data_IF_579474555512
#
_entry.id   IF_579474555512
#
_cell.length_a   1.000
_cell.length_b   1.000
_cell.length_c   1.000
_cell.angle_alpha   90.00
_cell.angle_beta   90.00
_cell.angle_gamma   90.00
#
_symmetry.space_group_name_H-M   'P 1'
#
loop_
_entity.id
_entity.type
_entity.pdbx_description
1 polymer ?
#
# COMPACT_ATOMS: atom_id res chain seq x y z
N UNK A 1 -18.80 -13.30 -3.10
CA UNK A 1 -17.58 -12.73 -3.40
C UNK A 1 -16.61 -14.18 -4.07
N UNK A 2 -15.44 -14.35 -5.08
CA UNK A 2 -15.11 -15.43 -4.96
C UNK A 2 -13.70 -15.32 -4.98
N UNK A 3 -12.98 -15.78 -4.33
CA UNK A 3 -11.07 -15.85 -4.36
C UNK A 3 -10.61 -16.86 -4.99
N UNK A 4 -9.74 -16.21 -6.16
CA UNK A 4 -8.67 -16.49 -7.24
C UNK A 4 -7.35 -16.70 -7.42
N UNK A 5 -6.80 -17.30 -7.57
CA UNK A 5 -5.27 -16.86 -8.26
C UNK A 5 -5.50 -17.02 -9.63
N UNK A 6 -4.63 -15.70 -10.04
CA UNK A 6 -4.58 -15.07 -11.31
C UNK A 6 -3.54 -14.45 -11.47
N UNK A 7 -2.15 -15.35 -12.53
CA UNK A 7 -0.94 -15.20 -12.67
C UNK A 7 -0.20 -14.45 -11.27
N UNK A 8 -0.55 -15.95 -10.67
CA UNK A 8 0.13 -15.92 -9.25
C UNK A 8 -0.18 -14.88 -8.09
N UNK A 9 -1.18 -13.74 -8.78
CA UNK A 9 -1.99 -13.29 -7.65
C UNK A 9 -3.22 -13.74 -6.95
N UNK A 10 -3.53 -13.38 -6.01
CA UNK A 10 -4.66 -14.18 -5.10
C UNK A 10 -5.30 -13.20 -5.12
N UNK A 11 -6.58 -12.94 -5.75
CA UNK A 11 -7.98 -12.11 -5.74
C UNK A 11 -9.01 -12.72 -4.65
N UNK A 12 -10.10 -11.75 -4.54
CA UNK A 12 -11.86 -11.56 -4.07
C UNK A 12 -11.72 -11.26 -5.38
N UNK A 13 -12.71 -11.93 -6.41
CA UNK A 13 -13.68 -11.05 -7.19
C UNK A 13 -14.95 -10.93 -6.67
N UNK A 14 -15.37 -10.13 -7.23
CA UNK A 14 -16.61 -9.73 -6.85
C UNK A 14 -17.75 -9.55 -8.19
N UNK A 15 -18.22 -10.47 -8.87
CA UNK A 15 -19.53 -11.35 -10.04
C UNK A 15 -20.40 -10.21 -10.44
N UNK A 16 -20.81 -9.05 -9.13
CA UNK A 16 -21.75 -8.16 -8.95
C UNK A 16 -21.28 -7.08 -9.98
N UNK A 17 -20.18 -6.36 -8.90
CA UNK A 17 -19.55 -4.87 -9.51
C UNK A 17 -18.01 -5.19 -10.64
N UNK A 18 -18.16 -6.26 -11.03
CA UNK A 18 -17.31 -6.68 -11.66
C UNK A 18 -15.56 -6.22 -11.19
N UNK A 19 -15.47 -6.53 -10.06
CA UNK A 19 -14.22 -5.58 -8.80
C UNK A 19 -13.50 -6.61 -8.33
N UNK A 20 -11.95 -6.49 -8.54
CA UNK A 20 -11.02 -7.49 -8.06
C UNK A 20 -10.08 -6.80 -6.58
N UNK A 21 -10.15 -7.12 -5.76
CA UNK A 21 -9.58 -6.73 -4.34
C UNK A 21 -7.98 -7.70 -4.27
N UNK A 22 -6.89 -7.31 -4.18
CA UNK A 22 -5.54 -8.66 -3.97
C UNK A 22 -5.78 -8.35 -2.25
N UNK A 23 -5.67 -10.28 -2.10
CA UNK A 23 -5.83 -10.74 -1.25
C UNK A 23 -4.41 -11.46 -0.66
N UNK A 24 -4.58 -11.59 0.79
CA UNK A 24 -3.50 -12.44 1.54
C UNK A 24 -3.33 -13.19 0.57
N UNK A 25 -1.45 -13.62 0.18
CA UNK A 25 -1.36 -14.65 -0.20
C UNK A 25 0.38 -14.17 -0.04
N UNK A 26 1.17 -15.56 0.59
CA UNK A 26 2.75 -14.62 1.00
C UNK A 26 3.14 -15.54 -0.19
N UNK A 27 4.50 -14.94 -0.21
CA UNK A 27 5.56 -15.64 -1.26
C UNK A 27 5.61 -14.82 -2.25
N UNK A 28 5.22 -13.35 -2.97
CA UNK A 28 5.62 -12.45 -3.26
C UNK A 28 7.36 -12.55 -3.13
N UNK A 29 7.66 -11.95 -4.21
CA UNK A 29 8.87 -11.53 -4.30
C UNK A 29 9.96 -10.95 -5.75
N UNK A 30 10.97 -10.17 -5.30
CA UNK A 30 11.46 -8.88 -6.72
C UNK A 30 10.47 -8.02 -6.75
N UNK A 31 10.26 -7.37 -8.01
CA UNK A 31 9.84 -6.59 -8.76
C UNK A 31 7.82 -7.49 -8.96
N UNK A 32 7.33 -6.41 -8.73
CA UNK A 32 6.02 -7.03 -8.56
C UNK A 32 5.02 -6.03 -9.40
N UNK A 33 3.72 -6.15 -10.39
CA UNK A 33 2.84 -5.49 -11.18
C UNK A 33 1.55 -6.30 -10.74
N UNK A 34 1.07 -5.43 -10.15
CA UNK A 34 -0.46 -5.22 -9.99
C UNK A 34 -1.26 -4.92 -11.61
N UNK A 35 -2.18 -5.94 -11.99
CA UNK A 35 -2.55 -5.60 -13.41
C UNK A 35 -3.72 -4.56 -12.73
N UNK A 36 -4.33 -3.78 -13.70
CA UNK A 36 -5.63 -3.37 -13.65
C UNK A 36 -6.71 -4.02 -13.58
N UNK A 37 -6.90 -5.10 -14.76
CA UNK A 37 -7.56 -5.66 -14.67
C UNK A 37 -7.11 -7.38 -15.07
N UNK A 38 -7.88 -7.86 -14.14
CA UNK A 38 -7.94 -9.27 -14.54
C UNK A 38 -9.14 -9.69 -15.31
N UNK A 39 -8.16 -11.29 -15.81
CA UNK A 39 -9.86 -11.95 -16.14
C UNK A 39 -10.31 -13.46 -15.78
N UNK A 40 -11.05 -13.50 -15.41
CA UNK A 40 -11.38 -15.31 -14.74
C UNK A 40 -12.79 -15.63 -15.84
N UNK A 41 -12.86 -16.97 -16.50
CA UNK A 41 -13.92 -17.42 -17.16
C UNK A 41 -14.48 -16.35 -17.97
N UNK A 42 -13.65 -15.41 -18.85
CA UNK A 42 -13.69 -14.66 -20.09
C UNK A 42 -14.98 -13.50 -19.46
N UNK A 43 -14.51 -13.26 -17.74
CA UNK A 43 -14.95 -12.26 -17.56
C UNK A 43 -13.72 -11.32 -17.15
N UNK A 44 -13.76 -9.77 -17.63
CA UNK A 44 -13.09 -8.72 -16.93
C UNK A 44 -13.09 -8.38 -15.47
N UNK A 45 -12.52 -8.32 -14.65
CA UNK A 45 -12.54 -7.54 -13.15
C UNK A 45 -11.66 -6.58 -13.31
N UNK A 46 -12.23 -5.03 -12.83
CA UNK A 46 -11.16 -4.10 -12.37
C UNK A 46 -10.48 -4.39 -10.98
N UNK A 47 -9.04 -4.14 -11.19
CA UNK A 47 -8.33 -4.21 -9.34
C UNK A 47 -9.09 -2.75 -8.53
N UNK A 48 -9.55 -3.08 -8.06
CA UNK A 48 -9.87 -1.61 -7.13
C UNK A 48 -9.27 -1.21 -5.78
N UNK A 49 -9.07 -2.22 -5.28
CA UNK A 49 -8.67 -2.35 -3.92
C UNK A 49 -7.32 -3.54 -3.44
N UNK A 50 -6.16 -2.68 -2.77
CA UNK A 50 -5.48 -4.20 -1.92
C UNK A 50 -5.76 -3.97 -0.51
N UNK A 51 -6.17 -5.72 -0.41
CA UNK A 51 -7.20 -5.71 0.76
C UNK A 51 -6.16 -5.68 2.26
N UNK A 52 -6.73 -6.24 3.30
CA UNK A 52 -6.04 -6.61 4.37
C UNK A 52 -4.68 -7.81 4.25
N UNK A 53 -3.50 -7.25 4.85
CA UNK A 53 -2.64 -8.16 4.62
C UNK A 53 -2.22 -8.86 3.38
N UNK A 54 -2.59 -8.17 2.40
CA UNK A 54 -2.27 -8.37 1.03
C UNK A 54 -0.75 -8.88 0.64
N UNK A 55 0.20 -8.62 0.63
CA UNK A 55 1.29 -8.76 1.61
C UNK A 55 2.10 -8.64 2.41
N UNK A 56 1.54 -9.30 3.51
CA UNK A 56 2.27 -9.30 4.67
C UNK A 56 3.03 -10.00 4.86
N UNK A 57 4.43 -9.82 5.19
CA UNK A 57 5.82 -10.54 5.24
C UNK A 57 6.27 -10.58 3.90
N UNK A 58 5.88 -10.55 2.71
CA UNK A 58 6.28 -10.54 1.96
C UNK A 58 8.29 -10.20 1.05
N UNK A 59 8.72 -10.33 2.84
CA UNK A 59 10.07 -10.16 2.78
C UNK A 59 11.45 -9.71 1.55
N UNK A 60 11.17 -10.42 0.49
CA UNK A 60 11.69 -9.86 -0.35
C UNK A 60 11.34 -9.61 -1.56
N UNK A 61 9.87 -8.68 -1.78
CA UNK A 61 9.33 -8.14 -2.65
C UNK A 61 10.13 -6.86 -2.25
N UNK A 62 11.28 -6.53 -3.43
CA UNK A 62 11.59 -5.30 -3.79
C UNK A 62 11.05 -3.97 -4.55
N UNK A 63 9.98 -3.99 -5.18
CA UNK A 63 9.49 -2.78 -5.49
C UNK A 63 7.66 -3.34 -6.32
N UNK A 64 6.84 -2.64 -5.94
CA UNK A 64 5.88 -2.91 -6.78
C UNK A 64 4.83 -1.57 -7.12
N UNK A 65 4.12 -2.08 -8.16
CA UNK A 65 3.19 -1.12 -9.33
C UNK A 65 2.19 -1.25 -8.89
N UNK A 66 1.38 -0.26 -8.56
CA UNK A 66 -0.16 -0.06 -8.05
C UNK A 66 -0.67 0.41 -9.33
N UNK A 67 -1.86 -0.01 -10.09
CA UNK A 67 -2.63 0.57 -10.90
C UNK A 67 -3.30 1.63 -10.41
N UNK A 68 -3.35 2.66 -11.26
CA UNK A 68 -4.35 4.20 -10.87
C UNK A 68 -6.03 3.63 -10.71
N UNK A 69 -6.30 2.77 -10.71
CA UNK A 69 -8.14 1.91 -10.30
C UNK A 69 -7.59 1.15 -8.69
N UNK A 70 -6.67 1.66 -8.05
CA UNK A 70 -7.09 1.42 -6.62
C UNK A 70 -6.89 2.33 -6.04
N UNK A 71 -8.21 2.56 -5.52
CA UNK A 71 -8.80 3.72 -4.19
C UNK A 71 -8.12 3.59 -2.99
N UNK A 72 -8.16 2.50 -2.68
CA UNK A 72 -7.19 2.42 -0.91
C UNK A 72 -6.29 0.92 -0.57
N UNK A 73 -5.49 1.62 -0.19
CA UNK A 73 -4.34 0.67 0.96
C UNK A 73 -5.26 0.10 1.92
N UNK A 74 -5.01 -0.92 2.21
CA UNK A 74 -5.71 -1.31 3.26
C UNK A 74 -4.82 -1.57 4.42
N UNK A 75 -5.51 -2.26 5.85
CA UNK A 75 -4.26 -2.41 6.63
C UNK A 75 -3.31 -3.18 6.82
N UNK A 76 -2.47 -3.13 7.37
CA UNK A 76 -1.07 -3.98 7.17
C UNK A 76 -0.69 -4.66 6.33
N UNK A 77 -0.48 -3.72 4.83
CA UNK A 77 -0.83 -4.53 3.38
C UNK A 77 0.66 -4.80 2.81
N UNK A 78 1.71 -3.69 3.46
CA UNK A 78 2.99 -4.20 3.60
C UNK A 78 3.69 -4.70 4.50
N UNK A 79 3.09 -4.78 5.65
CA UNK A 79 3.46 -4.87 7.15
C UNK A 79 5.07 -6.00 6.86
N UNK A 80 5.90 -5.61 7.33
CA UNK A 80 7.53 -6.57 7.44
C UNK A 80 7.93 -6.97 5.84
N UNK A 81 7.28 -5.87 4.83
CA UNK A 81 7.77 -5.82 3.70
C UNK A 81 9.68 -5.88 3.52
N UNK A 82 9.95 -6.16 3.77
CA UNK A 82 11.79 -5.43 4.38
C UNK A 82 12.48 -5.55 3.48
N UNK A 83 12.49 -5.96 2.36
CA UNK A 83 12.99 -5.49 1.12
C UNK A 83 12.66 -4.48 -0.15
N UNK A 84 11.53 -4.34 0.64
CA UNK A 84 10.21 -2.97 -0.11
C UNK A 84 11.75 -1.65 -0.20
N UNK A 85 11.81 -1.10 -1.15
CA UNK A 85 12.77 -0.02 -1.39
C UNK A 85 12.31 1.18 -1.64
N UNK A 86 11.31 1.18 -2.89
CA UNK A 86 10.21 2.24 -3.20
C UNK A 86 9.07 1.72 -3.68
N UNK A 87 7.98 2.28 -3.45
CA UNK A 87 6.72 2.30 -3.60
C UNK A 87 6.11 3.67 -4.57
N UNK A 88 5.22 3.74 -5.19
CA UNK A 88 4.51 4.47 -5.79
C UNK A 88 2.89 4.87 -5.63
N UNK A 89 2.69 5.84 -4.44
CA UNK A 89 1.35 5.50 -4.68
C UNK A 89 0.11 6.55 -5.65
N UNK A 90 -0.36 6.02 -6.43
CA UNK A 90 -1.41 6.12 -7.42
C UNK A 90 -2.29 7.47 -6.47
N UNK A 91 -2.51 8.78 -7.13
CA UNK A 91 -3.13 9.67 -7.02
C UNK A 91 -4.80 9.11 -7.04
N UNK A 92 -4.77 8.29 -7.48
CA UNK A 92 -6.52 7.35 -7.04
C UNK A 92 -6.53 6.62 -5.69
N UNK A 93 -5.63 6.83 -5.20
CA UNK A 93 -5.47 6.15 -3.93
C UNK A 93 -5.60 7.45 -2.76
N UNK A 94 -7.18 7.09 -2.04
CA UNK A 94 -7.76 7.96 -0.91
C UNK A 94 -7.25 7.89 0.61
N UNK A 95 -7.25 6.73 0.86
CA UNK A 95 -6.44 6.32 1.69
C UNK A 95 -5.49 5.55 2.40
N UNK A 96 -4.61 5.46 2.74
CA UNK A 96 -3.53 4.35 3.63
C UNK A 96 -4.36 4.15 4.83
N UNK A 97 -4.32 2.64 5.14
CA UNK A 97 -4.66 1.65 6.93
C UNK A 97 -3.91 1.45 7.58
N UNK A 98 -3.84 1.22 8.80
CA UNK A 98 -3.26 0.90 9.94
C UNK A 98 -2.56 0.22 9.73
N UNK A 99 -1.07 0.35 10.26
CA UNK A 99 -0.03 -0.25 10.20
C UNK A 99 0.65 -0.87 8.25
N UNK A 100 0.25 0.03 7.30
CA UNK A 100 -0.07 -0.40 5.75
C UNK A 100 1.73 -0.25 5.23
N UNK A 101 2.28 0.35 6.07
CA UNK A 101 3.81 0.00 5.89
C UNK A 101 4.72 0.24 6.29
N UNK A 102 4.04 -1.24 7.76
CA UNK A 102 4.71 -1.52 9.13
C UNK A 102 5.58 -2.29 8.92
N UNK A 103 7.37 -1.75 9.60
CA UNK A 103 8.23 -2.83 9.21
C UNK A 103 9.11 -2.79 7.55
N UNK A 104 8.62 -1.69 6.90
CA UNK A 104 9.74 -1.26 5.46
C UNK A 104 11.08 -1.28 5.68
N UNK A 105 11.62 -1.64 6.03
CA UNK A 105 12.89 -1.80 6.83
C UNK A 105 14.05 -1.19 5.55
N UNK A 106 13.49 -1.43 4.61
CA UNK A 106 14.30 -1.02 3.47
C UNK A 106 14.01 0.43 2.34
N UNK A 107 12.61 0.43 3.36
CA UNK A 107 11.79 1.82 2.04
C UNK A 107 12.61 3.44 2.64
N UNK A 108 13.17 4.02 1.54
CA UNK A 108 14.05 4.98 1.76
C UNK A 108 13.47 6.46 1.10
N UNK A 109 12.09 6.20 0.21
CA UNK A 109 11.32 7.49 0.12
C UNK A 109 10.31 7.45 0.18
N UNK A 110 8.93 7.66 0.96
CA UNK A 110 7.78 8.16 -0.84
C UNK A 110 7.20 9.31 -0.31
N UNK A 111 6.48 9.14 -1.07
CA UNK A 111 5.15 10.69 -1.21
C UNK A 111 3.68 10.31 -1.66
N UNK A 112 3.52 10.78 -0.48
CA UNK A 112 1.88 10.75 -0.02
C UNK A 112 1.16 11.75 -1.49
N UNK A 113 0.29 11.66 -2.32
CA UNK A 113 -0.25 12.36 -3.02
C UNK A 113 -1.38 12.76 -2.47
N UNK A 114 -1.96 14.13 -3.05
CA UNK A 114 -2.86 15.03 -2.71
C UNK A 114 -4.10 14.09 -2.71
N UNK A 115 -4.61 12.85 -3.33
CA UNK A 115 -5.77 12.54 -3.18
C UNK A 115 -5.79 11.81 -1.58
N UNK A 116 -4.74 11.45 -0.96
CA UNK A 116 -5.15 10.40 0.22
C UNK A 116 -5.09 11.83 0.83
N UNK A 117 -6.56 11.46 2.18
CA UNK A 117 -6.68 11.97 3.48
C UNK A 117 -6.91 11.73 4.62
N UNK A 118 -6.39 10.28 4.71
CA UNK A 118 -6.07 9.83 5.79
C UNK A 118 -5.26 8.85 6.10
N UNK A 119 -4.31 8.95 6.98
CA UNK A 119 -3.28 7.35 6.92
C UNK A 119 -3.23 6.90 8.66
N UNK A 120 -3.73 6.17 8.75
CA UNK A 120 -4.16 5.15 9.85
C UNK A 120 -2.53 5.17 11.30
N UNK A 121 -2.98 4.33 11.81
CA UNK A 121 -2.90 4.51 12.85
C UNK A 121 -0.77 3.56 12.53
N UNK A 122 0.45 3.56 13.44
CA UNK A 122 1.29 3.40 12.83
C UNK A 122 2.08 2.87 11.56
N UNK A 123 1.10 3.37 10.38
CA UNK A 123 1.33 3.20 8.97
C UNK A 123 3.01 3.52 8.48
N UNK A 124 3.86 3.64 9.38
CA UNK A 124 5.18 3.52 8.82
C UNK A 124 5.99 3.07 9.93
N UNK A 125 5.49 2.36 10.97
CA UNK A 125 6.50 2.20 11.81
C UNK A 125 7.60 1.02 11.45
N UNK A 126 8.59 1.83 12.07
CA UNK A 126 9.76 0.96 12.21
C UNK A 126 10.44 0.98 10.53
N UNK A 127 9.81 1.81 9.88
CA UNK A 127 10.43 1.82 8.45
C UNK A 127 12.12 2.65 8.50
N UNK A 128 12.94 2.03 9.10
CA UNK A 128 14.54 2.21 9.31
C UNK A 128 15.26 2.71 8.55
N UNK A 129 14.78 2.69 7.39
CA UNK A 129 16.14 3.40 5.97
C UNK A 129 14.95 4.93 5.53
N UNK A 130 13.27 4.81 6.38
CA UNK A 130 13.05 6.02 5.40
C UNK A 130 13.47 7.38 6.11
N UNK A 131 14.20 8.22 5.29
CA UNK A 131 14.92 9.32 5.37
C UNK A 131 14.12 10.94 4.74
N UNK A 132 13.24 10.80 4.00
CA UNK A 132 12.26 11.56 3.34
C UNK A 132 11.24 11.37 3.02
N UNK A 133 10.44 11.99 3.55
CA UNK A 133 8.69 11.58 3.08
C UNK A 133 7.74 13.07 3.00
N UNK A 134 7.37 13.13 1.81
CA UNK A 134 6.44 14.09 1.88
C UNK A 134 4.80 13.67 1.80
N UNK A 135 3.98 14.70 2.98
CA UNK A 135 2.59 14.57 3.08
C UNK A 135 1.69 14.96 2.76
N UNK A 136 0.92 15.06 1.79
CA UNK A 136 -0.26 15.82 1.28
C UNK A 136 -0.71 16.31 2.28
N UNK A 137 -1.22 17.88 1.67
CA UNK A 137 -1.95 18.92 2.37
C UNK A 137 -3.64 18.78 2.63
N UNK A 138 -4.06 17.76 2.12
CA UNK A 138 -4.83 16.33 2.19
C UNK A 138 -5.14 16.00 3.35
N UNK A 139 -4.07 15.71 4.24
CA UNK A 139 -4.20 14.71 5.23
C UNK A 139 -4.24 15.78 6.40
N UNK A 140 -5.10 15.83 7.53
CA UNK A 140 -5.19 16.78 8.26
C UNK A 140 -4.76 16.55 9.86
N UNK A 141 -4.76 15.40 10.37
CA UNK A 141 -4.37 14.79 11.01
C UNK A 141 -3.25 13.81 10.67
N UNK A 142 -2.43 13.55 12.03
CA UNK A 142 -1.20 12.26 11.56
C UNK A 142 -1.93 11.53 12.85
N UNK A 143 -1.89 9.99 12.89
CA UNK A 143 -2.48 9.37 13.93
C UNK A 143 -1.39 8.73 14.90
N UNK A 144 -1.77 7.81 15.93
CA UNK A 144 -0.88 7.03 16.33
C UNK A 144 0.26 6.45 16.17
N UNK A 145 1.54 6.78 16.53
CA UNK A 145 2.82 6.20 16.38
C UNK A 145 2.60 5.80 14.57
N UNK A 146 2.41 7.00 13.94
CA UNK A 146 2.56 6.87 12.39
C UNK A 146 4.27 6.50 11.74
N UNK A 147 5.34 7.50 12.73
CA UNK A 147 6.15 7.34 12.59
C UNK A 147 7.42 6.30 13.28
N UNK A 148 6.57 6.06 14.43
CA UNK A 148 7.39 5.22 15.57
C UNK A 148 8.85 4.43 14.95
N UNK A 149 9.91 4.53 15.41
CA UNK A 149 10.86 4.26 15.07
C UNK A 149 11.30 4.24 13.52
N UNK A 150 11.07 5.13 13.47
CA UNK A 150 11.77 6.18 12.03
C UNK A 150 13.11 6.18 12.04
N UNK A 151 14.12 5.97 12.58
CA UNK A 151 15.52 6.36 12.97
C UNK A 151 16.16 7.24 12.43
N UNK A 152 15.80 7.11 10.72
CA UNK A 152 16.49 7.50 10.13
C UNK A 152 15.60 9.08 9.24
N UNK A 153 14.88 8.97 9.84
CA UNK A 153 13.84 10.02 9.50
C UNK A 153 14.61 11.60 9.66
N UNK A 154 14.85 12.03 9.01
CA UNK A 154 14.94 13.36 8.81
C UNK A 154 14.55 14.82 8.16
N UNK A 155 13.80 14.21 6.80
CA UNK A 155 12.73 15.24 5.98
C UNK A 155 11.56 15.17 6.27
N UNK A 156 10.95 15.80 6.85
CA UNK A 156 9.77 15.51 6.99
C UNK A 156 8.84 16.82 6.22
N UNK A 157 7.92 16.63 4.80
CA UNK A 157 7.40 17.86 4.69
C UNK A 157 5.99 17.84 5.43
N UNK A 158 5.57 18.56 6.03
CA UNK A 158 3.78 18.54 7.19
C UNK A 158 3.48 19.18 5.66
N UNK A 159 1.79 18.73 5.97
CA UNK A 159 0.71 19.13 5.71
C UNK A 159 0.89 20.92 5.91
N UNK A 160 0.20 21.98 5.75
CA UNK A 160 0.32 23.62 5.69
C UNK A 160 -1.30 23.60 6.63
N UNK A 161 -1.84 22.73 6.87
CA UNK A 161 -3.12 22.57 7.63
C UNK A 161 -2.68 21.55 8.73
N UNK A 162 -2.28 20.88 9.27
CA UNK A 162 -1.99 19.66 10.22
C UNK A 162 -2.76 20.03 11.46
N UNK A 163 -3.45 19.43 12.07
CA UNK A 163 -4.22 19.77 13.53
C UNK A 163 -3.33 18.93 14.20
#
# INVERSE_FOLDING_TARGET
MIDKIIKSIKYLLDEENLTAEVIQKKGYEGDFIIPEIVVFKKVAYRVTSIGLWAFDGCSSLTSIVIPDSVTSIGEEVFDCCFSLTSIVIPDSVTSIGEGAFGGCKSLITITIPDSVTSIGDYAFRNCLSLNDITISNSVRCLEEGTFFQCESLTNIKFPENLL
#
